data_IF_140523921781
#
_entry.id   IF_140523921781
#
_cell.length_a   1.000
_cell.length_b   1.000
_cell.length_c   1.000
_cell.angle_alpha   90.00
_cell.angle_beta   90.00
_cell.angle_gamma   90.00
#
_symmetry.space_group_name_H-M   'P 1'
#
loop_
_entity.id
_entity.type
_entity.pdbx_description
1 polymer ?
#
# COMPACT_ATOMS: atom_id res chain seq x y z
N UNK A 1 1.36 0.05 -3.76
CA UNK A 1 1.30 -1.02 -4.57
C UNK A 1 0.31 -1.00 -6.17
N UNK A 2 -0.39 -1.74 -6.68
CA UNK A 2 -1.00 -1.44 -8.22
C UNK A 2 -2.04 -0.39 -8.16
N UNK A 3 -2.74 -0.38 -6.67
CA UNK A 3 -4.00 0.11 -6.35
C UNK A 3 -3.82 1.44 -6.98
N UNK A 4 -2.73 2.42 -6.50
CA UNK A 4 -2.61 3.80 -6.74
C UNK A 4 -2.71 4.64 -7.81
N UNK A 5 -2.15 3.53 -9.02
CA UNK A 5 -2.79 4.09 -10.47
C UNK A 5 -3.58 3.92 -10.78
N UNK A 6 -4.82 3.58 -10.73
CA UNK A 6 -6.23 3.31 -10.56
C UNK A 6 -6.97 5.15 -9.84
N UNK A 7 -6.14 5.27 -8.88
CA UNK A 7 -6.74 6.78 -8.22
C UNK A 7 -6.22 7.71 -9.12
N UNK A 8 -4.37 7.61 -9.61
CA UNK A 8 -3.42 8.71 -10.38
C UNK A 8 -4.12 8.89 -11.41
N UNK A 9 -4.51 7.83 -12.32
CA UNK A 9 -5.17 8.30 -13.78
C UNK A 9 -6.73 8.43 -13.43
N UNK A 10 -7.68 8.63 -12.17
CA UNK A 10 -8.79 8.61 -12.10
C UNK A 10 -8.37 10.56 -11.78
N UNK A 11 -7.90 10.65 -11.28
CA UNK A 11 -7.21 12.30 -11.00
C UNK A 11 -6.38 13.20 -12.48
N UNK A 12 -6.54 12.39 -13.48
CA UNK A 12 -6.11 12.83 -14.62
C UNK A 12 -4.57 12.74 -14.74
N UNK A 13 -3.96 12.05 -14.29
CA UNK A 13 -2.28 11.68 -14.25
C UNK A 13 -2.04 10.63 -15.27
N UNK A 14 -0.91 10.50 -16.16
CA UNK A 14 -0.65 9.77 -16.60
C UNK A 14 -0.03 8.36 -16.15
N UNK A 15 -0.09 7.46 -16.20
CA UNK A 15 0.33 5.59 -15.44
C UNK A 15 0.96 4.82 -16.75
N UNK A 16 1.11 5.50 -17.82
CA UNK A 16 1.58 5.00 -18.70
C UNK A 16 0.98 3.40 -18.84
N UNK A 17 2.12 2.08 -18.67
CA UNK A 17 1.47 1.22 -18.46
C UNK A 17 1.69 0.33 -17.39
N UNK A 18 1.22 1.14 -16.03
CA UNK A 18 1.27 0.84 -14.89
C UNK A 18 -0.26 0.14 -15.09
N UNK A 19 -0.51 -0.88 -14.01
CA UNK A 19 -1.82 -1.90 -13.43
C UNK A 19 -2.77 -0.56 -12.57
N UNK A 20 -4.35 -0.72 -13.76
CA UNK A 20 -5.11 0.00 -13.57
C UNK A 20 -6.34 -0.59 -14.07
N UNK A 21 -7.74 -0.13 -13.15
CA UNK A 21 -8.74 -1.21 -13.50
C UNK A 21 -9.63 0.27 -13.77
N UNK A 22 -9.48 0.10 -15.49
CA UNK A 22 -10.25 0.77 -15.81
C UNK A 22 -11.90 0.99 -15.75
N UNK A 23 -12.33 -0.13 -15.33
CA UNK A 23 -13.73 -0.78 -14.83
C UNK A 23 -14.36 0.46 -13.28
N UNK A 24 -13.68 0.66 -12.87
CA UNK A 24 -12.97 1.19 -10.96
C UNK A 24 -12.70 2.57 -11.12
N UNK A 25 -12.10 3.49 -12.31
CA UNK A 25 -11.70 4.96 -12.32
C UNK A 25 -12.87 5.77 -11.62
N UNK A 26 -14.65 5.72 -11.68
CA UNK A 26 -15.15 6.30 -11.65
C UNK A 26 -15.42 5.81 -9.53
N UNK A 27 -15.23 5.07 -9.67
CA UNK A 27 -15.69 4.55 -8.19
C UNK A 27 -14.22 5.34 -7.57
N UNK A 28 -13.04 5.16 -7.64
CA UNK A 28 -11.93 6.10 -7.42
C UNK A 28 -11.82 7.26 -7.48
N UNK A 29 -12.65 7.92 -8.30
CA UNK A 29 -12.93 9.47 -7.99
C UNK A 29 -13.97 9.86 -7.16
N UNK A 30 -15.32 9.26 -6.88
CA UNK A 30 -15.83 9.69 -5.69
C UNK A 30 -15.43 8.91 -4.59
N UNK A 31 -14.51 8.00 -4.13
CA UNK A 31 -13.71 7.89 -2.73
C UNK A 31 -13.10 8.97 -2.68
N UNK A 32 -12.24 9.22 -3.83
CA UNK A 32 -11.31 10.71 -3.48
C UNK A 32 -12.00 11.76 -2.57
N UNK A 33 -13.14 12.17 -3.55
CA UNK A 33 -14.58 13.58 -3.10
C UNK A 33 -14.79 13.17 -1.77
N UNK A 34 -15.24 11.69 -1.41
CA UNK A 34 -15.72 11.32 -0.41
C UNK A 34 -14.79 11.51 0.97
N UNK A 35 -13.10 11.20 0.64
CA UNK A 35 -12.63 11.24 1.73
C UNK A 35 -12.20 12.95 2.17
N UNK A 36 -12.22 13.87 0.94
CA UNK A 36 -12.17 15.44 0.85
C UNK A 36 -13.56 15.37 1.74
N UNK A 37 -14.52 15.03 1.63
CA UNK A 37 -15.55 15.49 2.45
C UNK A 37 -16.01 15.22 3.91
N UNK A 38 -15.00 14.10 4.31
CA UNK A 38 -15.15 13.78 5.44
C UNK A 38 -13.62 13.95 6.52
N UNK A 39 -13.07 14.80 5.68
CA UNK A 39 -11.55 15.80 6.21
C UNK A 39 -10.32 14.10 6.32
N UNK A 40 -10.70 13.57 5.77
CA UNK A 40 -9.52 11.97 5.40
C UNK A 40 -8.87 12.46 4.41
N UNK A 41 -7.52 12.46 5.13
CA UNK A 41 -6.26 12.87 4.04
C UNK A 41 -5.90 11.37 2.99
N UNK A 42 -6.28 11.86 2.16
CA UNK A 42 -5.63 10.30 1.20
C UNK A 42 -4.65 10.72 0.83
N UNK A 43 -3.21 9.81 0.69
CA UNK A 43 -2.09 9.63 0.52
C UNK A 43 -1.53 9.23 -0.81
N UNK A 44 -1.70 9.87 -2.11
CA UNK A 44 -0.60 9.15 -3.03
C UNK A 44 0.43 8.98 -3.15
N UNK A 45 1.21 8.23 -3.80
CA UNK A 45 2.41 8.13 -4.10
C UNK A 45 3.18 9.07 -4.96
N UNK A 46 4.37 10.26 -4.61
CA UNK A 46 4.43 11.41 -5.36
C UNK A 46 5.48 10.77 -6.55
N UNK A 47 6.27 10.07 -6.26
CA UNK A 47 7.35 9.49 -7.53
C UNK A 47 7.05 7.59 -7.17
N UNK A 48 7.22 7.28 -8.18
CA UNK A 48 7.42 5.48 -8.30
C UNK A 48 8.45 5.56 -8.69
N UNK A 49 9.05 4.14 -8.57
CA UNK A 49 10.09 3.36 -9.10
C UNK A 49 9.68 2.61 -10.71
N UNK A 50 9.87 3.00 -11.82
CA UNK A 50 9.40 2.24 -13.05
C UNK A 50 10.22 1.51 -13.22
N UNK A 51 9.94 0.27 -14.27
CA UNK A 51 10.44 -0.77 -15.17
C UNK A 51 9.32 -0.66 -16.49
N UNK A 52 10.54 -1.14 -17.48
CA UNK A 52 10.03 -1.49 -19.53
C UNK A 52 9.05 -2.83 -19.13
N UNK A 53 9.35 -3.38 -18.22
CA UNK A 53 8.76 -4.79 -18.33
C UNK A 53 8.38 -5.08 -16.29
N UNK A 54 7.25 -6.26 -16.64
CA UNK A 54 7.35 -6.96 -15.41
C UNK A 54 8.09 -8.19 -15.58
N UNK A 55 9.46 -7.81 -14.79
CA UNK A 55 10.58 -8.93 -14.96
C UNK A 55 11.57 -8.45 -13.67
N UNK A 56 12.00 -9.19 -12.79
CA UNK A 56 13.23 -9.04 -12.06
C UNK A 56 14.33 -8.46 -12.92
N UNK A 57 14.57 -8.89 -13.75
CA UNK A 57 16.11 -8.15 -14.71
C UNK A 57 15.76 -6.76 -15.65
N UNK A 58 14.57 -6.35 -15.41
CA UNK A 58 13.92 -5.38 -16.10
C UNK A 58 15.07 -4.10 -15.88
N UNK A 59 14.92 -2.82 -16.87
CA UNK A 59 15.37 -1.73 -16.63
C UNK A 59 15.05 -1.00 -15.84
N UNK A 60 15.12 -0.22 -15.14
CA UNK A 60 14.33 0.62 -13.55
C UNK A 60 15.10 2.08 -13.77
N UNK A 61 14.21 2.96 -13.68
CA UNK A 61 14.01 4.46 -13.35
C UNK A 61 13.42 4.45 -12.51
N UNK A 62 13.37 5.99 -12.23
CA UNK A 62 12.06 6.79 -11.59
C UNK A 62 11.38 8.10 -12.18
N UNK A 63 9.75 8.02 -11.71
CA UNK A 63 9.36 9.17 -12.17
C UNK A 63 8.47 9.66 -11.43
N UNK A 64 7.60 10.63 -11.52
CA UNK A 64 6.68 11.02 -11.02
C UNK A 64 5.06 9.83 -11.24
N UNK A 65 4.57 9.81 -10.07
CA UNK A 65 4.03 8.86 -10.11
C UNK A 65 2.25 8.70 -10.95
N UNK A 66 2.25 10.39 -11.41
CA UNK A 66 1.30 10.78 -12.32
C UNK A 66 1.84 11.19 -13.90
N UNK A 67 2.82 11.07 -14.21
CA UNK A 67 3.67 10.96 -15.39
C UNK A 67 4.62 10.35 -15.46
N UNK A 68 4.06 8.97 -15.50
CA UNK A 68 4.93 7.42 -16.15
C UNK A 68 5.00 7.84 -17.40
N UNK A 69 6.29 7.60 -17.90
CA UNK A 69 6.36 7.48 -19.51
C UNK A 69 5.89 6.53 -20.06
N UNK A 70 5.39 6.78 -21.47
CA UNK A 70 4.92 5.56 -22.31
C UNK A 70 5.67 4.48 -22.40
N UNK A 71 5.40 3.05 -22.55
CA UNK A 71 5.89 1.51 -22.40
C UNK A 71 6.47 1.44 -20.76
N UNK A 72 6.88 2.23 -19.89
CA UNK A 72 6.86 2.19 -18.85
C UNK A 72 5.58 2.11 -17.55
N UNK A 73 5.89 1.20 -16.63
CA UNK A 73 5.02 0.53 -15.58
C UNK A 73 5.90 1.16 -14.15
N UNK A 74 4.73 1.31 -12.94
CA UNK A 74 5.42 1.84 -12.22
C UNK A 74 5.48 0.18 -11.12
N UNK A 75 6.05 -0.27 -10.16
CA UNK A 75 7.01 -1.56 -9.70
C UNK A 75 6.70 -1.24 -8.40
N UNK A 76 6.89 -0.45 -7.92
CA UNK A 76 7.52 0.20 -6.26
C UNK A 76 6.86 1.97 -6.52
N UNK A 77 7.09 2.33 -5.07
CA UNK A 77 6.90 3.54 -4.61
C UNK A 77 8.47 4.07 -4.85
N UNK A 78 8.57 5.04 -5.12
CA UNK A 78 9.99 6.08 -5.13
C UNK A 78 10.54 6.84 -3.57
N UNK A 79 11.42 7.13 -3.98
CA UNK A 79 12.17 7.69 -2.71
C UNK A 79 11.28 8.74 -1.55
N UNK A 80 10.82 9.36 -2.72
CA UNK A 80 9.86 10.67 -1.89
C UNK A 80 8.60 10.14 -1.05
N UNK A 81 8.20 9.53 -1.95
CA UNK A 81 6.73 8.83 -1.50
C UNK A 81 6.76 7.69 -0.37
N UNK A 82 8.74 6.94 -0.80
CA UNK A 82 8.86 6.77 0.96
C UNK A 82 8.84 7.25 2.11
N UNK A 83 9.48 8.60 1.87
CA UNK A 83 9.77 9.79 2.54
C UNK A 83 8.51 10.15 3.31
N UNK A 84 7.66 10.93 2.52
CA UNK A 84 6.54 11.10 2.64
C UNK A 84 5.34 10.12 3.60
N UNK A 85 5.34 8.72 2.85
CA UNK A 85 4.15 7.76 4.31
C UNK A 85 5.12 7.56 5.22
N UNK A 86 6.27 7.47 5.28
CA UNK A 86 6.81 7.20 6.93
C UNK A 86 7.08 8.61 7.64
N UNK A 87 6.92 9.93 7.46
CA UNK A 87 6.10 11.00 7.90
C UNK A 87 4.78 10.45 8.33
N UNK A 88 4.03 10.38 7.70
CA UNK A 88 2.70 10.43 8.18
C UNK A 88 2.45 9.04 9.06
N UNK A 89 2.89 7.98 9.06
CA UNK A 89 2.80 6.49 9.91
C UNK A 89 4.07 6.95 10.81
N UNK A 90 4.61 8.01 11.20
CA UNK A 90 5.92 8.25 12.32
C UNK A 90 4.56 8.99 13.54
N UNK A 91 3.79 9.79 12.49
CA UNK A 91 3.02 10.46 13.64
C UNK A 91 1.09 9.99 13.80
N UNK A 92 1.39 8.90 13.86
CA UNK A 92 0.20 8.30 13.42
C UNK A 92 0.05 6.92 15.10
N UNK A 93 -0.95 6.83 15.19
CA UNK A 93 -0.71 6.69 16.74
C UNK A 93 -1.38 4.58 16.31
N UNK A 94 -2.40 4.50 15.61
CA UNK A 94 -2.57 3.07 15.09
C UNK A 94 -2.72 3.22 13.71
N UNK A 95 -2.01 2.01 12.99
CA UNK A 95 -1.67 1.75 11.85
C UNK A 95 -2.17 0.66 11.39
N UNK A 96 -2.71 0.55 10.53
CA UNK A 96 -3.00 -1.09 9.55
C UNK A 96 -2.64 -0.53 8.09
N UNK A 97 -1.83 -1.69 8.37
CA UNK A 97 -1.27 -2.40 6.93
C UNK A 97 -1.76 -3.20 6.57
N UNK A 98 -2.43 -3.28 4.96
CA UNK A 98 -3.08 -4.52 4.19
C UNK A 98 -2.57 -4.02 3.32
N UNK A 99 -1.62 -4.87 2.07
CA UNK A 99 -1.27 -4.49 0.81
C UNK A 99 0.68 -4.50 0.30
N UNK A 100 1.69 -4.92 -0.09
CA UNK A 100 2.77 -4.36 -0.11
C UNK A 100 3.02 -2.91 -1.28
N UNK A 101 3.92 -2.24 -1.01
CA UNK A 101 4.34 -0.92 -2.06
C UNK A 101 4.45 -1.08 -3.21
N UNK A 102 5.21 -2.34 -3.43
CA UNK A 102 5.53 -2.60 -4.57
C UNK A 102 5.84 -4.08 -5.25
N UNK A 103 6.22 -4.57 -5.79
CA UNK A 103 6.37 -5.79 -6.13
C UNK A 103 7.86 -6.61 -5.30
N UNK A 104 7.37 -6.64 -4.20
CA UNK A 104 8.69 -6.97 -3.03
C UNK A 104 9.34 -8.23 -3.31
N UNK A 105 8.58 -9.51 -4.23
CA UNK A 105 9.56 -10.50 -4.40
C UNK A 105 10.29 -10.34 -5.50
N UNK A 106 10.51 -9.69 -5.91
CA UNK A 106 11.38 -8.93 -6.73
C UNK A 106 12.46 -7.55 -6.11
N UNK A 107 13.66 -8.36 -6.04
CA UNK A 107 14.84 -7.42 -5.17
C UNK A 107 14.78 -5.83 -5.95
N UNK A 108 14.92 -5.33 -7.34
CA UNK A 108 14.37 -3.93 -7.59
C UNK A 108 13.19 -3.01 -7.14
N UNK A 109 12.17 -4.50 -6.75
CA UNK A 109 11.10 -3.34 -6.95
C UNK A 109 10.33 -3.54 -4.75
N UNK A 110 11.26 -3.88 -4.18
CA UNK A 110 10.82 -3.98 -2.31
C UNK A 110 11.68 -3.24 -1.90
N UNK A 111 12.17 -1.96 -2.49
CA UNK A 111 12.29 -0.89 -1.25
C UNK A 111 11.46 0.19 -0.80
N UNK A 112 10.40 0.14 -1.56
CA UNK A 112 9.05 0.95 -0.94
C UNK A 112 8.18 -0.08 0.13
N UNK A 113 8.32 -1.20 0.06
CA UNK A 113 7.49 -2.26 1.05
C UNK A 113 8.58 -2.36 2.43
N UNK A 114 9.93 -2.35 2.07
CA UNK A 114 10.71 -1.92 3.13
C UNK A 114 10.97 -0.70 4.33
N UNK A 115 10.70 0.25 3.80
CA UNK A 115 10.62 1.46 4.00
C UNK A 115 9.55 1.57 4.85
N UNK A 116 8.22 1.07 4.43
CA UNK A 116 7.23 1.14 5.10
C UNK A 116 6.75 0.10 6.32
N UNK A 117 7.31 -1.07 5.74
CA UNK A 117 7.80 -2.08 7.13
C UNK A 117 8.87 -1.20 8.18
N UNK A 118 9.64 -0.88 7.95
CA UNK A 118 10.44 0.29 9.02
C UNK A 118 9.93 0.92 9.30
N UNK A 119 9.21 1.81 9.28
CA UNK A 119 8.60 3.01 9.30
C UNK A 119 7.32 2.23 10.30
N UNK A 120 6.21 1.41 9.94
CA UNK A 120 5.71 0.94 11.02
C UNK A 120 6.18 0.38 12.48
N UNK A 121 7.54 -0.61 12.14
CA UNK A 121 8.34 -0.92 13.49
C UNK A 121 9.06 0.63 14.56
N UNK A 122 9.27 0.83 13.61
CA UNK A 122 10.10 2.32 14.48
C UNK A 122 8.77 3.15 15.03
N UNK A 123 7.60 3.36 14.41
CA UNK A 123 6.45 3.82 14.74
C UNK A 123 5.83 2.83 15.91
N UNK A 124 6.14 1.91 16.10
CA UNK A 124 5.13 0.62 17.42
C UNK A 124 6.16 0.65 18.58
N UNK A 125 7.79 0.40 18.08
CA UNK A 125 8.81 0.94 19.30
C UNK A 125 8.35 1.93 19.78
N UNK A 126 7.78 3.10 18.92
CA UNK A 126 7.31 4.62 20.31
C UNK A 126 6.30 4.65 20.66
N UNK A 127 5.82 3.67 20.46
CA UNK A 127 4.44 3.16 20.80
C UNK A 127 2.97 3.28 20.68
N UNK A 128 2.89 3.54 19.20
CA UNK A 128 1.98 3.23 18.71
C UNK A 128 1.31 1.51 18.50
N UNK A 129 0.16 1.51 18.02
CA UNK A 129 -0.16 0.17 17.77
C UNK A 129 -0.44 -0.26 16.55
N UNK A 130 0.19 -1.10 15.83
CA UNK A 130 0.27 -1.76 14.78
C UNK A 130 -0.26 -2.74 14.07
N UNK A 131 -1.23 -3.06 13.49
CA UNK A 131 -1.89 -4.68 12.64
C UNK A 131 -1.36 -4.52 11.48
N UNK A 132 -0.65 -5.43 11.09
CA UNK A 132 -0.39 -6.09 9.88
C UNK A 132 -1.45 -6.90 9.28
N UNK A 133 -1.97 -7.15 8.37
CA UNK A 133 -3.04 -8.24 7.59
C UNK A 133 -2.62 -8.39 6.15
N UNK A 134 -3.21 -9.63 5.94
CA UNK A 134 -3.08 -10.09 4.39
C UNK A 134 -1.85 -11.04 4.12
N UNK A 135 -1.92 -11.89 3.21
CA UNK A 135 -1.11 -12.96 3.25
C UNK A 135 0.32 -12.33 2.80
N UNK A 136 0.50 -11.15 1.65
CA UNK A 136 1.54 -10.44 1.12
C UNK A 136 2.34 -9.85 2.01
N UNK A 137 1.36 -9.05 2.67
CA UNK A 137 2.16 -7.92 3.80
C UNK A 137 2.36 -8.62 5.29
N UNK A 138 1.78 -10.44 5.46
CA UNK A 138 2.60 -11.02 6.11
C UNK A 138 3.98 -11.58 5.84
N UNK A 139 4.26 -11.54 4.59
CA UNK A 139 5.18 -12.74 3.73
C UNK A 139 6.27 -11.34 3.76
N UNK A 140 6.32 -9.87 3.03
CA UNK A 140 6.82 -9.29 3.46
C UNK A 140 7.65 -8.78 4.46
N UNK A 141 6.69 -8.98 5.88
CA UNK A 141 7.16 -8.14 7.60
C UNK A 141 8.47 -9.57 7.81
N UNK A 142 7.73 -10.80 7.08
CA UNK A 142 8.06 -12.26 7.95
C UNK A 142 9.61 -11.76 6.78
N UNK A 143 9.79 -11.98 5.81
CA UNK A 143 10.93 -12.12 4.51
C UNK A 143 11.85 -10.56 5.25
N UNK A 144 11.22 -9.40 5.56
CA UNK A 144 12.82 -8.81 5.79
C UNK A 144 12.65 -8.69 7.68
N UNK A 145 12.39 -9.74 8.53
CA UNK A 145 12.34 -9.24 9.89
C UNK A 145 12.15 -8.58 10.85
N UNK A 146 10.65 -8.16 10.77
CA UNK A 146 10.14 -7.75 11.33
C UNK A 146 8.76 -7.89 12.16
N UNK A 147 8.45 -9.21 11.79
CA UNK A 147 7.19 -9.88 12.74
C UNK A 147 7.39 -9.47 14.11
N UNK A 148 8.61 -9.73 15.00
CA UNK A 148 8.47 -9.43 16.36
C UNK A 148 8.73 -7.38 16.61
N UNK A 149 8.42 -6.85 15.52
CA UNK A 149 8.29 -5.28 15.82
C UNK A 149 7.29 -4.80 15.16
N UNK A 150 6.18 -5.63 15.17
CA UNK A 150 4.96 -5.05 14.96
C UNK A 150 3.98 -5.43 16.55
N UNK A 151 2.44 -4.57 16.68
CA UNK A 151 2.02 -5.09 17.31
C UNK A 151 1.13 -6.24 17.57
N UNK A 152 0.75 -6.85 15.84
CA UNK A 152 -0.30 -7.85 15.75
C UNK A 152 -0.42 -8.22 14.14
N UNK A 153 -0.49 -9.22 14.24
CA UNK A 153 0.00 -9.88 13.09
C UNK A 153 -1.60 -10.79 12.04
N UNK A 154 -2.52 -10.47 11.77
CA UNK A 154 -3.39 -11.04 11.21
C UNK A 154 -3.42 -11.72 10.20
N UNK A 155 -3.64 -13.29 10.21
CA UNK A 155 -3.82 -14.20 8.69
C UNK A 155 -5.23 -13.89 8.19
N UNK A 156 -5.68 -13.15 8.57
CA UNK A 156 -7.30 -12.85 8.37
C UNK A 156 -7.49 -12.02 7.10
N UNK A 157 -6.94 -11.39 6.35
CA UNK A 157 -6.45 -10.97 5.22
C UNK A 157 -7.71 -9.77 4.87
N UNK A 158 -8.66 -10.90 3.75
CA UNK A 158 -9.78 -10.01 3.25
C UNK A 158 -10.93 -9.78 4.68
N UNK A 159 -11.31 -11.21 5.15
CA UNK A 159 -12.27 -10.62 6.41
C UNK A 159 -11.72 -9.74 7.67
N UNK A 160 -10.25 -10.19 7.50
CA UNK A 160 -10.18 -8.90 8.36
C UNK A 160 -10.70 -7.48 8.22
N UNK A 161 -10.87 -6.99 6.92
CA UNK A 161 -10.94 -5.89 5.82
C UNK A 161 -12.71 -5.52 6.68
N UNK A 162 -13.15 -6.93 5.90
CA UNK A 162 -14.86 -7.02 6.03
C UNK A 162 -15.41 -6.91 7.40
N UNK A 163 -14.64 -7.27 8.19
CA UNK A 163 -15.01 -6.93 10.17
C UNK A 163 -14.82 -5.65 10.21
N UNK A 164 -13.46 -4.88 9.72
CA UNK A 164 -13.57 -3.33 9.89
C UNK A 164 -14.65 -2.67 8.53
N UNK A 165 -14.89 -3.10 7.95
CA UNK A 165 -16.28 -2.54 7.57
C UNK A 165 -17.80 -2.81 8.00
N UNK A 166 -17.76 -3.27 9.52
CA UNK A 166 -19.01 -3.84 9.95
C UNK A 166 -19.54 -4.77 9.90
N UNK A 167 -19.31 -5.82 8.89
CA UNK A 167 -19.80 -6.62 8.54
C UNK A 167 -19.85 -7.85 9.46
N UNK A 168 -21.02 -8.62 10.10
CA UNK A 168 -20.62 -9.62 10.63
C UNK A 168 -20.38 -11.01 9.76
N UNK A 169 -19.00 -11.57 10.31
CA UNK A 169 -18.17 -12.65 9.92
C UNK A 169 -19.05 -13.87 10.22
N UNK A 170 -19.44 -14.60 9.05
CA UNK A 170 -20.62 -15.81 9.51
C UNK A 170 -19.75 -16.58 10.10
N UNK A 171 -18.06 -16.94 10.18
CA UNK A 171 -17.65 -17.85 11.62
C UNK A 171 -17.26 -17.31 12.87
N UNK A 172 -17.30 -15.98 12.98
CA UNK A 172 -17.23 -15.46 14.24
C UNK A 172 -18.95 -15.38 14.49
N UNK A 173 -19.94 -15.18 14.27
CA UNK A 173 -21.27 -15.44 14.34
C UNK A 173 -21.68 -16.66 14.86
N UNK A 174 -21.30 -17.60 14.21
CA UNK A 174 -21.34 -19.24 14.56
C UNK A 174 -20.64 -19.41 16.08
N UNK A 175 -20.07 -18.90 16.78
CA UNK A 175 -19.28 -19.20 17.87
C UNK A 175 -20.55 -18.56 19.09
N UNK A 176 -21.12 -18.97 19.46
CA UNK A 176 -21.75 -18.72 20.65
C UNK A 176 -21.49 -18.55 22.31
N UNK A 177 -21.59 -17.28 22.74
CA UNK A 177 -21.05 -17.41 23.59
C UNK A 177 -21.30 -18.29 24.87
#
# INVERSE_FOLDING_TARGET
GGMAYTFLKANGGNVGKSLVEDDRLETARELIKKAEAKGVMLHLPSDSVIADKFDANAETSHSPSNAVPEGWMGLDIGPYACEQFANVISKSKTLLWNGPMGVFEMEKFQTGTKAIATAIASATEKGAFSLVGGGDSVSAVNQFGFTDKVSYISTGGGALLEYFEGKELPGIAAIKE
#
